data_IF_992270285890
#
_entry.id   IF_992270285890
#
_cell.length_a   1.000
_cell.length_b   1.000
_cell.length_c   1.000
_cell.angle_alpha   90.00
_cell.angle_beta   90.00
_cell.angle_gamma   90.00
#
_symmetry.space_group_name_H-M   'P 1'
#
loop_
_entity.id
_entity.type
_entity.pdbx_description
1 polymer ?
#
# COMPACT_ATOMS: atom_id res chain seq x y z
N UNK A 1 24.76 -14.55 11.93
CA UNK A 1 23.02 -13.90 11.84
C UNK A 1 22.67 -14.89 13.12
N UNK A 2 21.61 -14.64 13.94
CA UNK A 2 21.30 -15.78 15.11
C UNK A 2 19.98 -16.11 14.23
N UNK A 3 19.95 -17.75 14.29
CA UNK A 3 18.91 -18.31 13.49
C UNK A 3 17.50 -18.05 14.52
N UNK A 4 16.52 -17.26 14.02
CA UNK A 4 14.68 -17.35 14.50
C UNK A 4 14.71 -18.51 14.89
N UNK A 5 14.16 -18.66 16.22
CA UNK A 5 13.27 -20.17 16.46
C UNK A 5 11.81 -19.60 16.09
N UNK A 6 11.21 -21.07 15.89
CA UNK A 6 9.92 -21.44 15.68
C UNK A 6 9.14 -20.64 15.54
N UNK A 7 8.55 -19.96 16.71
CA UNK A 7 7.74 -19.28 17.26
C UNK A 7 8.21 -17.95 16.46
N UNK A 8 8.95 -17.41 16.90
CA UNK A 8 9.60 -16.17 16.19
C UNK A 8 9.37 -15.82 14.63
N UNK A 9 9.47 -17.35 13.56
CA UNK A 9 9.26 -17.37 12.18
C UNK A 9 7.42 -17.35 12.10
N UNK A 10 6.59 -17.74 12.71
CA UNK A 10 5.49 -17.72 12.72
C UNK A 10 5.26 -16.16 12.78
N UNK A 11 5.11 -15.80 14.23
CA UNK A 11 5.31 -14.05 14.18
C UNK A 11 5.42 -13.30 12.59
N UNK A 12 6.59 -13.59 12.33
CA UNK A 12 7.13 -12.71 11.37
C UNK A 12 6.07 -12.74 10.18
N UNK A 13 5.34 -14.00 10.10
CA UNK A 13 4.82 -14.21 8.44
C UNK A 13 3.58 -13.62 8.83
N UNK A 14 2.57 -13.88 10.06
CA UNK A 14 1.59 -13.41 10.79
C UNK A 14 1.55 -11.54 10.29
N UNK A 15 2.81 -11.00 11.06
CA UNK A 15 3.09 -9.51 10.85
C UNK A 15 2.95 -9.23 9.42
N UNK A 16 3.52 -9.79 8.53
CA UNK A 16 3.84 -9.64 7.23
C UNK A 16 2.46 -9.66 6.64
N UNK A 17 1.82 -10.81 6.70
CA UNK A 17 0.14 -11.11 6.13
C UNK A 17 -0.84 -9.44 6.55
N UNK A 18 -0.79 -9.27 7.97
CA UNK A 18 -1.61 -8.13 8.44
C UNK A 18 -1.00 -6.71 7.97
N UNK A 19 0.67 -6.68 7.99
CA UNK A 19 0.89 -5.11 7.52
C UNK A 19 1.39 -4.82 6.23
N UNK A 20 1.70 -6.43 5.34
CA UNK A 20 2.15 -5.82 3.73
C UNK A 20 3.91 -5.63 4.00
N UNK A 21 4.24 -5.29 4.51
CA UNK A 21 5.78 -5.39 5.30
C UNK A 21 6.55 -6.16 5.04
N UNK A 22 7.94 -6.06 4.32
CA UNK A 22 8.79 -6.74 4.06
C UNK A 22 9.21 -7.54 5.26
N UNK A 23 9.53 -8.71 5.17
CA UNK A 23 10.40 -9.89 6.31
C UNK A 23 11.34 -8.64 7.16
N UNK A 24 12.02 -7.67 6.20
CA UNK A 24 13.48 -7.11 6.97
C UNK A 24 12.41 -5.95 8.08
N UNK A 25 11.78 -5.53 7.36
CA UNK A 25 10.58 -4.43 8.43
C UNK A 25 10.08 -5.42 9.88
N UNK A 26 9.44 -6.51 9.23
CA UNK A 26 8.56 -7.39 10.44
C UNK A 26 9.51 -7.74 11.58
N UNK A 27 10.43 -8.02 11.07
CA UNK A 27 11.42 -8.75 11.98
C UNK A 27 12.58 -7.89 13.22
N UNK A 28 12.61 -6.29 12.68
CA UNK A 28 13.35 -5.09 13.20
C UNK A 28 11.18 -4.58 13.98
N UNK A 29 10.72 -4.68 13.26
CA UNK A 29 9.10 -4.31 14.69
C UNK A 29 9.33 -5.22 15.37
N UNK A 30 9.57 -6.32 15.42
CA UNK A 30 8.68 -7.61 16.52
C UNK A 30 10.26 -7.77 17.16
N UNK A 31 11.53 -7.65 16.70
CA UNK A 31 12.81 -7.36 17.61
C UNK A 31 12.76 -6.44 18.71
N UNK A 32 12.05 -5.36 18.17
CA UNK A 32 11.97 -3.96 18.99
C UNK A 32 10.57 -3.88 20.28
N UNK A 33 9.96 -4.89 20.09
CA UNK A 33 8.53 -5.09 20.85
C UNK A 33 8.77 -6.39 21.59
N UNK A 34 9.71 -7.00 21.90
CA UNK A 34 9.70 -8.18 22.70
C UNK A 34 9.61 -9.02 21.65
N UNK A 35 8.95 -9.33 20.57
CA UNK A 35 8.11 -10.39 20.29
C UNK A 35 6.73 -9.92 20.31
N UNK A 36 6.61 -9.11 21.27
CA UNK A 36 4.78 -9.18 20.67
C UNK A 36 3.99 -8.54 19.80
N UNK A 37 3.29 -9.23 19.17
CA UNK A 37 2.82 -9.48 17.55
C UNK A 37 1.89 -8.21 17.58
N UNK A 38 1.10 -7.87 18.00
CA UNK A 38 0.18 -7.33 18.61
C UNK A 38 0.31 -5.60 18.76
N UNK A 39 1.29 -5.69 19.92
CA UNK A 39 2.28 -4.08 19.78
C UNK A 39 3.34 -3.89 19.25
N UNK A 40 3.90 -4.63 18.27
CA UNK A 40 4.56 -4.13 17.18
C UNK A 40 3.64 -4.07 16.13
N UNK A 41 2.35 -4.59 16.00
CA UNK A 41 1.59 -3.82 14.81
C UNK A 41 1.07 -2.73 15.23
N UNK A 42 0.41 -2.59 16.04
CA UNK A 42 0.04 -1.24 16.50
C UNK A 42 0.76 -0.05 16.54
N UNK A 43 2.34 -0.19 16.60
CA UNK A 43 3.33 0.60 17.15
C UNK A 43 3.86 1.05 15.24
N UNK A 44 3.77 -0.21 14.28
CA UNK A 44 4.08 -0.31 12.93
C UNK A 44 3.21 0.42 12.26
N UNK A 45 1.63 0.50 12.96
CA UNK A 45 0.70 1.59 12.12
C UNK A 45 0.58 2.93 12.14
N UNK A 46 0.98 2.98 13.45
CA UNK A 46 1.08 4.54 14.30
C UNK A 46 1.92 5.21 13.81
N UNK A 47 3.09 4.45 13.29
CA UNK A 47 4.38 5.46 13.13
C UNK A 47 5.47 3.75 12.04
N UNK A 48 4.91 3.68 10.18
CA UNK A 48 5.45 2.96 9.94
C UNK A 48 6.62 3.10 9.68
N UNK A 49 7.03 4.28 9.42
CA UNK A 49 7.95 4.98 9.23
C UNK A 49 9.45 4.70 9.91
N UNK A 50 9.29 4.69 11.33
CA UNK A 50 10.20 3.91 12.51
C UNK A 50 11.04 2.87 12.14
N UNK A 51 10.68 1.97 11.52
CA UNK A 51 11.14 0.39 11.01
C UNK A 51 11.13 0.15 10.01
N UNK A 52 11.06 0.69 9.03
CA UNK A 52 11.63 0.72 7.67
C UNK A 52 12.61 1.11 7.34
N UNK A 53 12.86 -0.11 6.70
CA UNK A 53 14.65 0.38 6.36
C UNK A 53 14.77 1.91 5.10
N UNK A 54 15.99 2.69 5.69
CA UNK A 54 16.06 3.51 4.43
C UNK A 54 15.84 3.30 3.30
N UNK A 55 16.39 2.35 2.79
CA UNK A 55 16.32 1.97 1.36
C UNK A 55 15.31 1.62 1.07
N UNK A 56 13.67 1.16 1.90
CA UNK A 56 12.76 0.54 1.53
C UNK A 56 11.86 1.67 1.63
N UNK A 57 12.32 3.20 3.08
CA UNK A 57 11.71 3.96 2.70
C UNK A 57 11.58 5.12 1.09
N UNK A 58 12.53 5.06 0.58
CA UNK A 58 12.64 5.67 -0.63
C UNK A 58 12.08 4.79 -1.99
N UNK A 59 11.96 3.28 -1.99
CA UNK A 59 10.85 2.81 -2.70
C UNK A 59 9.41 3.08 -2.59
N UNK A 60 8.59 3.47 -1.19
CA UNK A 60 7.44 3.79 -0.65
C UNK A 60 7.39 5.11 -1.08
N UNK A 61 8.22 5.87 -0.74
CA UNK A 61 7.98 7.20 -1.77
C UNK A 61 8.16 7.57 -2.77
N UNK A 62 8.85 6.33 -3.91
CA UNK A 62 8.75 6.49 -5.24
C UNK A 62 7.76 5.90 -5.84
N UNK A 63 6.45 7.10 -5.39
CA UNK A 63 4.82 6.74 -6.32
C UNK A 63 5.32 7.16 -7.73
N UNK A 64 5.60 6.36 -8.61
CA UNK A 64 5.51 6.72 -10.11
C UNK A 64 4.49 7.93 -10.43
N UNK A 65 4.40 9.09 -10.11
CA UNK A 65 3.32 10.25 -10.51
C UNK A 65 2.80 9.91 -11.81
N UNK A 66 3.71 9.57 -12.71
CA UNK A 66 3.59 10.06 -14.12
C UNK A 66 2.60 8.77 -14.51
N UNK A 67 2.53 7.73 -13.79
CA UNK A 67 1.59 6.43 -13.87
C UNK A 67 0.27 7.15 -13.48
N UNK A 68 0.42 7.23 -12.51
CA UNK A 68 -1.08 8.01 -11.61
C UNK A 68 -1.69 9.15 -12.48
N UNK A 69 -0.94 10.28 -12.92
CA UNK A 69 -1.19 11.64 -13.73
C UNK A 69 -1.50 10.42 -15.11
N UNK A 70 -0.86 9.42 -15.99
CA UNK A 70 -1.56 8.89 -17.07
C UNK A 70 -3.03 8.13 -16.34
N UNK A 71 -2.87 7.41 -15.78
CA UNK A 71 -4.42 6.69 -15.42
C UNK A 71 -5.04 7.45 -15.14
N UNK A 72 -5.17 8.73 -14.32
CA UNK A 72 -5.97 10.19 -13.81
C UNK A 72 -6.97 10.58 -15.14
N UNK A 73 -5.40 11.19 -16.23
CA UNK A 73 -5.73 11.62 -17.88
C UNK A 73 -6.43 10.45 -18.75
N UNK A 74 -6.41 9.50 -18.45
CA UNK A 74 -6.93 7.88 -18.84
C UNK A 74 -8.53 8.43 -19.48
N UNK A 75 -9.07 8.85 -17.92
CA UNK A 75 -10.69 8.89 -17.76
C UNK A 75 -10.82 10.39 -17.68
N UNK A 76 -10.23 11.35 -17.23
CA UNK A 76 -10.89 12.66 -17.19
C UNK A 76 -10.23 13.37 -18.39
N UNK A 77 -10.17 12.80 -19.49
CA UNK A 77 -10.14 13.25 -20.69
C UNK A 77 -11.41 12.20 -21.78
N UNK A 78 -12.19 11.91 -21.22
CA UNK A 78 -13.13 11.26 -21.84
C UNK A 78 -14.25 12.38 -22.96
N UNK A 79 -13.92 12.30 -24.17
CA UNK A 79 -14.90 12.89 -25.39
C UNK A 79 -15.96 13.89 -24.49
N UNK A 80 -16.89 12.75 -24.15
CA UNK A 80 -18.07 13.22 -23.72
C UNK A 80 -18.96 13.26 -22.47
N UNK A 81 -17.47 14.09 -21.72
CA UNK A 81 -17.50 14.44 -20.18
C UNK A 81 -17.32 16.28 -20.33
N UNK A 82 -17.12 16.62 -21.91
CA UNK A 82 -16.90 17.66 -22.01
C UNK A 82 -15.40 18.16 -22.09
N UNK A 83 -14.86 19.39 -22.13
CA UNK A 83 -13.42 19.88 -21.83
C UNK A 83 -12.86 20.20 -20.51
N UNK A 84 -13.49 19.76 -19.53
CA UNK A 84 -12.94 19.76 -18.16
C UNK A 84 -12.24 18.86 -17.93
N UNK A 85 -10.69 18.49 -17.72
CA UNK A 85 -10.09 17.40 -17.76
C UNK A 85 -10.06 17.61 -15.91
N UNK A 86 -10.15 18.77 -15.14
CA UNK A 86 -9.77 18.71 -13.89
C UNK A 86 -10.48 17.61 -13.02
N UNK A 87 -11.21 16.97 -13.37
CA UNK A 87 -12.30 15.98 -12.70
C UNK A 87 -12.43 14.43 -13.65
N UNK A 88 -12.70 13.82 -13.13
CA UNK A 88 -13.48 12.15 -14.00
C UNK A 88 -14.80 13.09 -14.10
N UNK A 89 -15.59 13.02 -15.25
CA UNK A 89 -16.84 13.12 -15.76
C UNK A 89 -17.24 11.82 -15.39
N UNK A 90 -19.01 12.11 -15.57
CA UNK A 90 -20.02 10.69 -15.28
C UNK A 90 -19.47 9.51 -16.73
N UNK A 91 -19.16 9.84 -17.92
CA UNK A 91 -18.98 8.83 -18.67
C UNK A 91 -17.21 8.27 -18.45
N UNK A 92 -16.07 8.93 -18.33
CA UNK A 92 -14.98 8.15 -17.81
C UNK A 92 -14.93 7.58 -16.45
N UNK A 93 -15.90 7.84 -15.80
CA UNK A 93 -16.20 7.35 -14.23
C UNK A 93 -16.86 5.74 -14.76
N UNK A 94 -17.90 5.82 -15.52
CA UNK A 94 -18.36 5.05 -16.17
C UNK A 94 -17.12 3.85 -16.66
N UNK A 95 -16.70 4.05 -17.47
CA UNK A 95 -15.27 3.50 -18.15
C UNK A 95 -14.54 2.93 -16.51
N UNK A 96 -13.85 3.46 -16.12
CA UNK A 96 -13.04 3.49 -14.93
C UNK A 96 -14.30 2.31 -14.53
N UNK A 97 -14.95 2.02 -13.70
CA UNK A 97 -16.15 1.07 -13.42
C UNK A 97 -15.82 -0.12 -14.13
N UNK A 98 -16.09 -0.05 -15.46
CA UNK A 98 -15.98 -1.14 -16.28
C UNK A 98 -14.83 -1.67 -16.48
N UNK A 99 -13.48 -1.34 -16.75
CA UNK A 99 -12.26 -1.59 -16.55
C UNK A 99 -11.67 -2.45 -15.73
N UNK A 100 -12.27 -1.90 -14.18
CA UNK A 100 -11.99 -2.36 -12.86
C UNK A 100 -13.31 -3.30 -12.72
N UNK A 101 -14.17 -4.38 -13.62
CA UNK A 101 -15.09 -5.06 -13.86
C UNK A 101 -16.35 -5.14 -12.29
N UNK A 102 -16.62 -3.62 -12.21
CA UNK A 102 -17.49 -3.40 -10.97
C UNK A 102 -18.98 -2.53 -11.95
N UNK A 103 -19.91 -3.27 -10.89
CA UNK A 103 -21.13 -2.36 -11.15
C UNK A 103 -21.99 -1.11 -11.02
N UNK A 104 -21.54 0.19 -10.99
CA UNK A 104 -22.33 0.96 -11.00
C UNK A 104 -23.31 1.31 -9.81
N UNK A 105 -24.28 0.50 -9.45
CA UNK A 105 -24.95 0.37 -8.83
C UNK A 105 -25.04 -0.92 -7.86
N UNK A 106 -24.02 -1.53 -7.42
CA UNK A 106 -23.36 -2.35 -6.65
C UNK A 106 -23.12 -1.62 -5.10
#
# INVERSE_FOLDING_TARGET
MNKLKGSQKDKVKQFVQWTQASERTAMACLAAHNWNLEMACDSYFTNPDQFVPPDERYQRQSIDRKKIEQLFAKYASDPDDGADTNRIGPSGMFRFLTDLHLNATD
#
